data_IF_057385523575
#
_entry.id   IF_057385523575
#
_cell.length_a   1.000
_cell.length_b   1.000
_cell.length_c   1.000
_cell.angle_alpha   90.00
_cell.angle_beta   90.00
_cell.angle_gamma   90.00
#
_symmetry.space_group_name_H-M   'P 1'
#
loop_
_entity.id
_entity.type
_entity.pdbx_description
1 polymer ?
#
# COMPACT_ATOMS: atom_id res chain seq x y z
N UNK A 1 8.18 11.37 41.65
CA UNK A 1 7.63 12.32 41.16
C UNK A 1 8.15 11.82 39.30
N UNK A 2 8.16 10.54 38.94
CA UNK A 2 8.48 10.11 38.12
C UNK A 2 7.23 9.96 36.90
N UNK A 3 6.31 9.30 37.12
CA UNK A 3 4.80 8.95 36.74
C UNK A 3 3.85 9.74 36.69
N UNK A 4 3.88 10.88 37.01
CA UNK A 4 2.75 12.24 37.03
C UNK A 4 3.36 12.63 35.15
N UNK A 5 4.71 12.30 34.72
CA UNK A 5 5.34 13.21 33.57
C UNK A 5 4.82 11.94 32.69
N UNK A 6 4.66 10.64 32.58
CA UNK A 6 4.11 9.80 31.49
C UNK A 6 2.37 10.01 31.33
N UNK A 7 1.88 10.50 32.28
CA UNK A 7 0.47 10.69 32.25
C UNK A 7 0.24 11.82 31.07
N UNK A 8 0.78 12.74 31.35
CA UNK A 8 0.72 13.87 30.51
C UNK A 8 0.64 14.03 29.30
N UNK A 9 2.20 13.29 29.19
CA UNK A 9 2.66 12.85 27.38
C UNK A 9 2.05 11.94 26.98
N UNK A 10 0.99 11.09 27.50
CA UNK A 10 -0.01 10.07 26.99
C UNK A 10 -1.34 11.12 26.38
N UNK A 11 -1.91 12.03 27.29
CA UNK A 11 -2.94 12.78 26.89
C UNK A 11 -2.65 13.74 26.26
N UNK A 12 -1.45 14.78 25.88
CA UNK A 12 -1.14 15.30 25.37
C UNK A 12 -0.82 14.71 23.63
N UNK A 13 -0.39 13.47 23.89
CA UNK A 13 -0.65 12.48 22.43
C UNK A 13 -1.90 12.35 22.19
N UNK A 14 -2.75 11.76 22.95
CA UNK A 14 -4.03 11.67 22.42
C UNK A 14 -4.81 13.06 21.70
N UNK A 15 -4.60 14.06 22.46
CA UNK A 15 -5.27 15.57 22.40
C UNK A 15 -4.37 15.59 20.92
N UNK A 16 -3.62 15.47 20.66
CA UNK A 16 -2.88 15.93 19.42
C UNK A 16 -3.04 14.97 18.46
N UNK A 17 -3.42 13.22 18.77
CA UNK A 17 -3.98 12.72 17.48
C UNK A 17 -5.33 12.96 16.89
N UNK A 18 -5.98 13.35 18.19
CA UNK A 18 -7.76 14.15 18.19
C UNK A 18 -7.82 15.56 17.20
N UNK A 19 -6.81 15.97 17.56
CA UNK A 19 -6.67 17.15 16.63
C UNK A 19 -5.59 17.21 15.28
N UNK A 20 -5.08 16.13 15.10
CA UNK A 20 -4.79 15.84 13.68
C UNK A 20 -5.92 15.40 12.91
N UNK A 21 -6.16 14.56 13.35
CA UNK A 21 -7.30 13.64 12.91
C UNK A 21 -8.63 14.55 12.40
N UNK A 22 -8.79 15.90 13.40
CA UNK A 22 -9.91 17.00 13.13
C UNK A 22 -8.80 17.75 12.23
N UNK A 23 -8.09 18.06 11.70
CA UNK A 23 -7.30 18.56 10.52
C UNK A 23 -6.41 18.05 9.99
N UNK A 24 -6.68 17.39 9.16
CA UNK A 24 -6.73 16.63 7.40
C UNK A 24 -7.19 17.90 6.39
N UNK A 25 -6.70 19.27 6.70
CA UNK A 25 -7.49 19.72 5.34
C UNK A 25 -7.53 19.45 3.75
N UNK A 26 -8.26 20.00 2.85
CA UNK A 26 -8.50 18.99 2.06
C UNK A 26 -7.76 19.12 1.19
N UNK A 27 -6.27 20.21 1.03
CA UNK A 27 -5.28 19.64 0.39
C UNK A 27 -4.67 18.36 0.13
N UNK A 28 -4.88 17.80 1.06
CA UNK A 28 -4.24 16.22 0.26
C UNK A 28 -5.04 15.12 -0.36
N UNK A 29 -6.29 15.75 -1.25
CA UNK A 29 -6.55 15.43 -2.47
C UNK A 29 -6.69 15.33 -3.51
N UNK A 30 -5.32 16.16 -3.68
CA UNK A 30 -4.42 16.32 -5.02
C UNK A 30 -3.23 15.28 -4.77
N UNK A 31 -2.73 15.23 -3.46
CA UNK A 31 -1.97 14.53 -4.04
C UNK A 31 -2.28 12.91 -3.16
N UNK A 32 -3.15 12.37 -3.47
CA UNK A 32 -3.57 11.48 -3.23
C UNK A 32 -4.43 10.62 -4.51
N UNK A 33 -4.64 11.63 -5.23
CA UNK A 33 -4.85 11.52 -6.79
C UNK A 33 -3.68 11.07 -7.69
N UNK A 34 -2.37 11.58 -7.21
CA UNK A 34 -1.17 11.69 -7.87
C UNK A 34 -0.47 10.58 -7.73
N UNK A 35 -0.75 9.84 -6.30
CA UNK A 35 -0.69 8.46 -5.64
C UNK A 35 -1.01 7.45 -6.26
N UNK A 36 -2.62 7.37 -6.57
CA UNK A 36 -3.49 6.93 -7.41
C UNK A 36 -3.09 6.43 -8.75
N UNK A 37 -2.72 7.93 -9.18
CA UNK A 37 -2.10 7.38 -10.90
C UNK A 37 -0.91 7.19 -11.00
N UNK A 38 -0.05 6.76 -10.74
CA UNK A 38 1.06 5.96 -10.07
C UNK A 38 1.31 4.62 -10.26
N UNK A 39 0.22 4.25 -9.09
CA UNK A 39 -0.29 3.18 -8.93
C UNK A 39 -0.91 2.26 -10.05
N UNK A 40 -1.56 2.61 -10.61
CA UNK A 40 -2.04 2.26 -12.12
C UNK A 40 -0.76 1.77 -13.20
N UNK A 41 -0.38 3.74 -13.14
CA UNK A 41 0.82 3.52 -14.11
C UNK A 41 1.93 2.05 -14.08
N UNK A 42 2.25 2.07 -12.80
CA UNK A 42 3.46 0.94 -12.76
C UNK A 42 2.61 -0.80 -12.63
N UNK A 43 1.55 -0.81 -12.73
CA UNK A 43 0.67 -1.90 -12.57
C UNK A 43 0.33 -2.34 -14.24
N UNK A 44 0.23 -1.64 -14.95
CA UNK A 44 0.39 -1.55 -16.33
C UNK A 44 2.09 -1.55 -17.02
N UNK A 45 3.23 -1.30 -16.41
CA UNK A 45 4.22 -1.13 -16.87
C UNK A 45 4.37 -2.35 -16.20
N UNK A 46 4.32 -3.16 -15.44
CA UNK A 46 5.02 -4.56 -14.91
C UNK A 46 3.88 -5.20 -15.41
N UNK A 47 2.93 -5.25 -15.96
CA UNK A 47 1.84 -6.25 -16.86
C UNK A 47 2.43 -6.33 -18.37
N UNK A 48 3.09 -5.11 -19.11
CA UNK A 48 3.56 -4.74 -20.22
C UNK A 48 5.34 -5.42 -20.12
N UNK A 49 5.76 -5.35 -18.95
CA UNK A 49 7.02 -6.24 -18.46
C UNK A 49 7.25 -7.62 -18.93
N UNK A 50 6.05 -8.45 -18.24
CA UNK A 50 6.05 -9.76 -17.76
C UNK A 50 5.64 -10.03 -19.39
N UNK A 51 4.43 -9.76 -20.15
CA UNK A 51 4.29 -10.21 -21.32
C UNK A 51 5.57 -10.10 -22.41
N UNK A 52 6.26 -9.00 -22.36
CA UNK A 52 7.25 -9.22 -23.06
C UNK A 52 8.19 -10.19 -22.73
N UNK A 53 8.40 -10.39 -21.51
CA UNK A 53 9.17 -11.55 -20.68
C UNK A 53 8.67 -12.58 -21.06
N UNK A 54 7.62 -13.16 -21.21
CA UNK A 54 6.62 -14.52 -21.74
C UNK A 54 7.21 -14.61 -23.45
N UNK A 55 7.13 -12.99 -24.13
CA UNK A 55 6.99 -13.51 -25.98
C UNK A 55 8.93 -13.70 -26.17
N UNK A 56 9.48 -13.43 -25.70
CA UNK A 56 10.93 -13.01 -25.73
C UNK A 56 12.05 -13.95 -25.30
N UNK A 57 12.38 -14.51 -26.45
CA UNK A 57 13.62 -16.07 -26.29
C UNK A 57 14.66 -15.36 -26.08
N UNK A 58 15.51 -15.78 -24.64
CA UNK A 58 16.87 -15.50 -24.26
C UNK A 58 17.93 -15.83 -24.74
N UNK A 59 18.21 -15.42 -25.99
CA UNK A 59 19.34 -15.16 -27.05
C UNK A 59 20.54 -14.50 -26.42
N UNK A 60 21.64 -14.88 -26.12
CA UNK A 60 22.63 -14.33 -25.59
C UNK A 60 23.02 -12.70 -25.67
N UNK A 61 22.57 -12.49 -27.10
CA UNK A 61 23.01 -11.60 -27.44
C UNK A 61 22.27 -10.21 -27.30
N UNK A 62 21.71 -10.25 -26.02
CA UNK A 62 20.55 -9.03 -26.24
C UNK A 62 20.32 -8.66 -24.29
N UNK A 63 21.63 -8.59 -23.78
CA UNK A 63 22.09 -8.50 -22.68
C UNK A 63 21.56 -7.27 -22.30
N UNK A 64 21.62 -6.85 -22.93
CA UNK A 64 21.17 -4.97 -22.51
C UNK A 64 19.47 -4.83 -22.18
N UNK A 65 19.03 -5.36 -23.78
CA UNK A 65 17.45 -5.50 -23.29
C UNK A 65 17.03 -6.03 -21.91
N UNK A 66 17.47 -7.49 -21.46
CA UNK A 66 17.27 -7.81 -20.25
C UNK A 66 17.42 -7.07 -19.15
N UNK A 67 18.84 -6.66 -19.28
CA UNK A 67 19.06 -5.71 -17.92
C UNK A 67 17.95 -4.27 -17.65
N UNK A 68 17.74 -3.63 -19.12
CA UNK A 68 16.33 -2.62 -19.53
C UNK A 68 15.21 -3.24 -18.75
N UNK A 69 14.68 -3.82 -18.93
CA UNK A 69 13.79 -4.90 -18.69
C UNK A 69 13.84 -5.30 -16.76
N UNK A 70 14.67 -5.60 -16.63
CA UNK A 70 15.09 -5.86 -15.09
C UNK A 70 15.46 -4.47 -14.17
N UNK A 71 15.24 -2.96 -14.91
CA UNK A 71 15.65 -2.15 -14.60
C UNK A 71 14.37 -1.14 -14.41
N UNK A 72 13.48 -1.43 -15.24
CA UNK A 72 12.11 -1.23 -15.66
C UNK A 72 11.15 -1.91 -14.50
N UNK A 73 10.91 -3.13 -14.40
CA UNK A 73 10.51 -3.78 -13.32
C UNK A 73 11.10 -3.96 -12.63
N UNK A 74 12.47 -3.21 -11.21
CA UNK A 74 12.45 -3.07 -10.17
C UNK A 74 11.79 -1.83 -10.26
N UNK A 75 11.87 -0.57 -10.95
CA UNK A 75 11.49 0.68 -10.48
C UNK A 75 10.26 0.60 -9.62
N UNK A 76 9.40 -0.78 -11.32
CA UNK A 76 7.81 -0.43 -10.83
C UNK A 76 7.60 -1.25 -9.29
N UNK A 77 8.58 -2.34 -9.20
CA UNK A 77 7.86 -3.02 -7.63
C UNK A 77 7.84 -1.79 -6.98
N UNK A 78 9.44 -1.20 -6.94
CA UNK A 78 9.80 -0.01 -5.73
C UNK A 78 8.39 0.77 -5.22
N UNK A 79 8.01 1.58 -6.31
CA UNK A 79 6.64 2.04 -6.72
C UNK A 79 5.89 1.20 -5.64
N UNK A 80 5.22 0.43 -6.02
CA UNK A 80 4.44 -0.57 -5.56
C UNK A 80 4.27 -1.17 -4.21
N UNK A 81 6.03 -0.86 -3.55
CA UNK A 81 6.76 -1.39 -1.98
C UNK A 81 5.93 -0.40 -1.29
N UNK A 82 6.48 1.15 -1.96
CA UNK A 82 6.12 2.52 -1.35
C UNK A 82 4.78 2.70 -1.11
N UNK A 83 3.67 2.65 -2.22
CA UNK A 83 2.24 2.57 -1.69
C UNK A 83 1.80 1.86 -1.23
N UNK A 84 2.07 0.38 -0.95
CA UNK A 84 1.11 -0.80 0.07
C UNK A 84 2.06 -0.45 1.31
N UNK A 85 2.84 0.44 1.99
CA UNK A 85 3.35 0.56 3.01
C UNK A 85 3.04 1.84 3.56
N UNK A 86 3.09 2.84 2.55
CA UNK A 86 2.11 4.11 2.78
C UNK A 86 0.92 3.86 3.36
N UNK A 87 0.11 2.91 2.59
CA UNK A 87 -1.53 2.57 3.13
C UNK A 87 -1.83 2.19 4.32
N UNK A 88 -0.82 1.17 4.35
CA UNK A 88 -0.87 0.28 5.77
C UNK A 88 -0.68 0.95 7.00
N UNK A 89 0.41 1.94 6.97
CA UNK A 89 0.53 2.89 8.12
C UNK A 89 -0.69 3.99 7.91
N UNK A 90 -1.51 3.82 7.36
CA UNK A 90 -2.87 4.76 6.48
C UNK A 90 -3.59 4.11 7.67
N UNK A 91 -3.89 2.87 7.60
CA UNK A 91 -5.04 1.86 7.95
C UNK A 91 -4.57 2.07 9.36
N UNK A 92 -3.69 1.75 10.24
CA UNK A 92 -2.93 1.03 11.41
C UNK A 92 -2.67 2.54 11.86
N UNK A 93 -3.44 3.52 12.11
CA UNK A 93 -2.30 4.56 12.59
C UNK A 93 -2.20 4.52 14.36
N UNK A 94 -2.73 3.70 14.98
CA UNK A 94 -3.07 3.29 16.24
C UNK A 94 -1.80 2.34 16.89
N UNK A 95 -1.88 1.05 15.71
CA UNK A 95 -0.97 0.06 15.76
C UNK A 95 0.08 -0.40 14.73
N UNK A 96 0.37 0.84 13.91
CA UNK A 96 1.39 1.12 13.28
C UNK A 96 2.34 -0.52 12.73
N UNK A 97 2.91 -0.62 14.54
CA UNK A 97 4.55 -1.36 14.56
C UNK A 97 3.92 -2.98 14.43
N UNK A 98 2.87 -3.17 15.22
CA UNK A 98 2.49 -4.44 14.94
C UNK A 98 2.17 -4.94 13.95
N UNK A 99 0.80 -3.84 13.21
CA UNK A 99 0.67 -4.39 11.58
C UNK A 99 1.71 -4.15 10.83
N UNK A 100 2.56 -3.63 10.83
CA UNK A 100 4.12 -3.76 9.98
C UNK A 100 4.72 -4.73 10.39
N UNK A 101 4.95 -4.97 11.24
CA UNK A 101 5.73 -6.61 11.92
C UNK A 101 5.17 -7.95 11.15
N UNK A 102 3.67 -7.61 11.45
CA UNK A 102 2.71 -8.75 11.28
C UNK A 102 3.04 -8.93 9.22
N UNK A 103 2.43 -7.56 8.76
CA UNK A 103 2.90 -8.02 7.51
C UNK A 103 4.18 -8.22 6.50
N UNK A 104 5.20 -7.54 7.61
CA UNK A 104 6.72 -8.17 6.80
C UNK A 104 7.21 -9.69 7.11
N UNK A 105 7.04 -9.91 8.12
CA UNK A 105 6.52 -11.54 8.29
C UNK A 105 5.68 -12.33 7.45
N UNK A 106 4.65 -11.74 7.40
CA UNK A 106 4.17 -12.51 5.88
C UNK A 106 4.44 -12.63 5.17
N UNK A 107 5.48 -11.31 4.43
CA UNK A 107 6.01 -11.22 3.40
C UNK A 107 7.26 -12.09 2.93
N UNK A 108 7.65 -12.01 3.48
CA UNK A 108 8.88 -13.26 3.96
C UNK A 108 8.34 -14.67 3.54
N UNK A 109 7.32 -15.14 4.35
CA UNK A 109 6.68 -16.20 4.39
C UNK A 109 6.57 -16.80 3.02
N UNK A 110 5.68 -16.08 2.09
CA UNK A 110 5.40 -15.87 0.72
C UNK A 110 6.79 -16.12 0.20
N UNK A 111 7.59 -15.15 0.21
CA UNK A 111 8.71 -15.34 -0.31
C UNK A 111 9.80 -16.49 -0.71
N UNK A 112 9.94 -17.54 0.90
CA UNK A 112 10.46 -18.56 1.15
C UNK A 112 9.70 -19.70 0.57
N UNK A 113 8.03 -19.36 0.41
CA UNK A 113 7.02 -20.42 -0.52
C UNK A 113 7.50 -20.70 -1.79
N UNK A 114 7.23 -19.04 -2.46
CA UNK A 114 8.07 -19.14 -3.92
C UNK A 114 9.28 -19.66 -3.83
N UNK A 115 10.23 -19.28 -3.56
CA UNK A 115 11.91 -19.79 -3.31
C UNK A 115 11.67 -21.22 -3.42
N UNK A 116 10.75 -22.15 -2.63
CA UNK A 116 11.12 -23.57 -2.23
C UNK A 116 10.26 -24.46 -3.39
N UNK A 117 9.17 -23.37 -4.42
CA UNK A 117 8.68 -24.01 -4.92
C UNK A 117 9.43 -23.37 -6.66
N UNK A 118 10.39 -22.90 -6.62
CA UNK A 118 11.02 -22.62 -8.06
C UNK A 118 11.92 -23.56 -8.85
N UNK A 119 12.02 -24.40 -7.99
CA UNK A 119 12.72 -25.80 -8.64
C UNK A 119 11.61 -26.66 -9.50
N UNK A 120 10.55 -26.67 -8.71
CA UNK A 120 9.34 -28.16 -9.09
C UNK A 120 8.42 -26.77 -10.10
N UNK A 121 8.29 -25.95 -9.99
CA UNK A 121 7.48 -25.47 -11.62
C UNK A 121 7.80 -24.82 -12.75
N UNK A 122 7.01 -25.23 -14.00
CA UNK A 122 7.72 -25.04 -15.18
C UNK A 122 7.05 -23.66 -15.18
N UNK A 123 7.98 -23.20 -16.05
CA UNK A 123 7.93 -21.20 -16.80
C UNK A 123 6.46 -20.65 -16.69
N UNK A 124 6.06 -21.13 -17.27
CA UNK A 124 4.23 -21.16 -17.05
C UNK A 124 3.70 -20.54 -16.07
N UNK A 125 3.75 -21.44 -15.07
CA UNK A 125 2.99 -21.40 -13.88
C UNK A 125 3.76 -20.80 -12.51
N UNK A 126 5.09 -20.25 -13.57
CA UNK A 126 5.51 -19.14 -12.32
C UNK A 126 5.16 -17.71 -12.51
N UNK A 127 4.79 -17.66 -13.79
CA UNK A 127 4.33 -16.78 -14.46
C UNK A 127 3.22 -15.98 -14.32
N UNK A 128 2.22 -17.07 -14.33
CA UNK A 128 0.93 -17.42 -13.87
C UNK A 128 0.63 -17.03 -11.96
N UNK A 129 1.75 -17.57 -11.23
CA UNK A 129 1.39 -17.27 -9.90
C UNK A 129 1.57 -15.28 -9.89
N UNK A 130 2.96 -15.13 -10.69
CA UNK A 130 3.04 -13.97 -10.51
C UNK A 130 2.15 -12.56 -10.66
N UNK A 131 1.04 -13.01 -11.88
CA UNK A 131 0.22 -12.41 -12.37
C UNK A 131 -0.74 -12.44 -11.64
N UNK A 132 -1.20 -13.07 -10.90
CA UNK A 132 -2.36 -14.33 -10.17
C UNK A 132 -2.17 -12.85 -9.00
N UNK A 133 -1.18 -12.86 -8.16
CA UNK A 133 -0.91 -12.32 -6.99
C UNK A 133 -0.45 -10.97 -7.12
N UNK A 134 0.10 -10.06 -8.17
CA UNK A 134 0.10 -8.53 -8.75
C UNK A 134 -1.62 -8.19 -8.29
N UNK A 135 -2.82 -9.13 -9.31
CA UNK A 135 -4.09 -8.96 -9.58
C UNK A 135 -4.26 -8.63 -8.16
N UNK A 136 -4.48 -9.89 -7.30
CA UNK A 136 -5.08 -9.52 -6.19
C UNK A 136 -4.91 -8.67 -5.20
N UNK A 137 -3.18 -8.20 -5.04
CA UNK A 137 -2.99 -6.94 -4.97
C UNK A 137 -3.47 -6.09 -5.04
N UNK A 138 -3.56 -5.77 -6.47
CA UNK A 138 -4.32 -4.53 -6.93
C UNK A 138 -5.19 -4.28 -6.33
N UNK A 139 -6.00 -5.31 -6.07
CA UNK A 139 -7.80 -5.29 -6.27
C UNK A 139 -7.51 -5.08 -4.34
N UNK A 140 -6.70 -5.49 -3.84
CA UNK A 140 -7.09 -5.40 -2.01
C UNK A 140 -6.61 -3.70 -1.96
N UNK A 141 -5.80 -3.17 -2.68
CA UNK A 141 -5.65 -1.70 -2.58
C UNK A 141 -6.87 -1.31 -3.09
N UNK A 142 -7.44 -1.46 -3.87
CA UNK A 142 -8.44 -0.52 -4.58
C UNK A 142 -9.81 -0.68 -3.24
N UNK A 143 -10.13 -1.66 -3.03
CA UNK A 143 -10.95 -2.39 -1.60
C UNK A 143 -10.34 -1.63 -0.65
N UNK A 144 -9.14 -1.82 0.13
CA UNK A 144 -9.12 -0.47 1.04
C UNK A 144 -8.92 0.42 0.82
N UNK A 145 -8.46 1.51 -0.15
CA UNK A 145 -9.01 2.49 -0.33
C UNK A 145 -10.40 2.97 -0.30
N UNK A 146 -11.61 2.27 -0.96
CA UNK A 146 -12.67 2.28 -0.61
C UNK A 146 -12.62 2.37 0.56
N UNK A 147 -12.63 1.63 1.70
CA UNK A 147 -13.22 1.10 3.05
C UNK A 147 -12.60 2.56 3.95
N UNK A 148 -11.46 3.03 3.59
CA UNK A 148 -10.95 4.52 4.29
C UNK A 148 -11.19 5.51 3.69
N UNK A 149 -11.56 5.93 2.06
CA UNK A 149 -12.86 6.81 1.99
C UNK A 149 -14.14 6.77 2.65
N UNK A 150 -14.89 5.81 2.52
CA UNK A 150 -15.94 5.63 3.13
C UNK A 150 -16.08 5.75 5.11
N UNK A 151 -14.69 5.51 5.44
CA UNK A 151 -15.05 5.71 6.79
C UNK A 151 -14.63 7.27 7.08
N UNK A 152 -14.02 7.86 6.15
CA UNK A 152 -13.67 9.29 6.41
C UNK A 152 -14.75 10.08 6.16
N UNK A 153 -15.55 9.44 5.04
CA UNK A 153 -17.42 10.30 4.65
C UNK A 153 -18.02 10.10 5.70
N UNK A 154 -18.28 8.90 6.75
CA UNK A 154 -19.07 8.42 7.34
C UNK A 154 -18.64 9.80 8.91
N UNK A 155 -17.24 9.90 9.10
CA UNK A 155 -16.95 10.29 10.06
C UNK A 155 -17.46 12.68 10.24
N UNK A 156 -17.27 13.05 8.66
CA UNK A 156 -17.44 13.53 8.40
C UNK A 156 -19.01 13.92 8.74
N UNK A 157 -19.93 13.14 8.47
CA UNK A 157 -21.37 13.13 8.19
C UNK A 157 -21.48 13.36 9.71
N UNK A 158 -21.03 12.43 10.57
CA UNK A 158 -21.48 12.57 11.88
C UNK A 158 -21.29 13.60 12.98
N UNK A 159 -20.16 14.02 12.59
CA UNK A 159 -19.48 15.46 13.33
C UNK A 159 -20.62 16.56 12.71
N UNK A 160 -21.08 16.77 11.45
CA UNK A 160 -21.73 17.77 10.37
C UNK A 160 -23.29 17.83 11.84
N UNK A 161 -23.90 16.34 11.75
CA UNK A 161 -25.05 16.12 12.62
C UNK A 161 -24.99 16.40 13.80
N UNK A 162 -23.71 16.38 14.69
CA UNK A 162 -24.02 16.87 15.98
C UNK A 162 -23.50 18.25 15.82
N UNK A 163 -22.78 18.98 15.04
CA UNK A 163 -22.67 20.56 15.01
C UNK A 163 -24.15 21.07 14.91
N UNK A 164 -24.97 20.61 14.27
CA UNK A 164 -26.05 21.03 13.69
C UNK A 164 -27.51 21.07 15.18
N UNK A 165 -26.82 20.50 15.63
CA UNK A 165 -27.85 20.08 16.58
C UNK A 165 -27.44 20.81 17.76
N UNK A 166 -26.34 21.10 17.78
CA UNK A 166 -25.75 21.86 19.20
C UNK A 166 -26.40 23.93 18.57
N UNK A 167 -26.17 24.21 16.99
CA UNK A 167 -26.23 25.56 16.63
C UNK A 167 -28.43 25.67 16.91
N UNK A 168 -28.76 24.24 16.57
CA UNK A 168 -30.55 24.52 16.95
C UNK A 168 -31.24 24.43 18.13
N UNK A 169 -30.40 24.01 18.82
CA UNK A 169 -30.81 23.90 20.77
C UNK A 169 -30.29 25.03 21.71
#
# INVERSE_FOLDING_TARGET
>A
MVSGLFSNSVKVHLILKTKLKHSAPSSTTHARHFERKFSISATVLNLGCLVAMVHWDPTKEHRYFLLGLLGIWGFADGVWQSQTNSLISAVFADRYESAFGCCRVWQGISDLIVFLLSSVLCMIHKVAFIASACSLTTACLIVLEIVVRRRTARASAETNSAIEIQVNA
#
